data_IF_392854864574
#
_entry.id   IF_392854864574
#
_cell.length_a   1.000
_cell.length_b   1.000
_cell.length_c   1.000
_cell.angle_alpha   90.00
_cell.angle_beta   90.00
_cell.angle_gamma   90.00
#
_symmetry.space_group_name_H-M   'P 1'
#
loop_
_entity.id
_entity.type
_entity.pdbx_description
1 polymer ?
#
# COMPACT_ATOMS: atom_id res chain seq x y z
N UNK A 1 1.46 -19.13 3.73
CA UNK A 1 1.57 -17.64 4.28
C UNK A 1 1.08 -16.35 4.06
N UNK A 2 1.47 -16.79 1.99
CA UNK A 2 1.38 -15.16 1.01
C UNK A 2 -0.22 -14.92 1.53
N UNK A 3 -1.29 -15.60 1.39
CA UNK A 3 -2.31 -15.06 1.66
C UNK A 3 -2.42 -13.91 2.18
N UNK A 4 -1.92 -13.91 3.78
CA UNK A 4 -1.76 -12.66 4.95
C UNK A 4 -1.18 -11.32 4.35
N UNK A 5 0.01 -12.12 3.57
CA UNK A 5 0.80 -10.67 3.14
C UNK A 5 0.36 -9.40 1.89
N UNK A 6 -0.40 -10.89 1.05
CA UNK A 6 -1.28 -10.21 0.30
C UNK A 6 -2.35 -8.98 0.45
N UNK A 7 -2.73 -9.58 1.59
CA UNK A 7 -4.05 -8.95 2.28
C UNK A 7 -3.81 -7.19 2.47
N UNK A 8 -2.21 -7.83 3.88
CA UNK A 8 -1.53 -6.56 4.14
C UNK A 8 -1.13 -5.43 3.16
N UNK A 9 -0.61 -5.62 2.32
CA UNK A 9 -0.48 -4.79 0.87
C UNK A 9 -1.39 -4.40 0.57
N UNK A 10 -2.54 -4.98 0.16
CA UNK A 10 -4.18 -4.39 -0.46
C UNK A 10 -4.24 -3.31 0.45
N UNK A 11 -4.13 -3.49 1.99
CA UNK A 11 -4.81 -2.60 2.97
C UNK A 11 -3.69 -1.60 3.25
N UNK A 12 -2.67 -1.61 2.95
CA UNK A 12 -1.60 -0.41 2.84
C UNK A 12 -1.55 0.84 1.57
N UNK A 13 -2.11 -0.48 0.47
CA UNK A 13 -2.65 0.55 -1.13
C UNK A 13 -3.62 1.47 -0.82
N UNK A 14 -4.74 0.64 -0.14
CA UNK A 14 -5.84 1.84 0.29
C UNK A 14 -5.71 2.83 1.36
N UNK A 15 -4.97 2.87 2.20
CA UNK A 15 -4.53 3.76 2.99
C UNK A 15 -4.01 4.74 2.14
N UNK A 16 -2.93 4.28 1.33
CA UNK A 16 -2.35 5.54 0.36
C UNK A 16 -3.30 5.98 -0.20
N UNK A 17 -4.01 5.26 -0.94
CA UNK A 17 -5.23 5.85 -2.15
C UNK A 17 -6.03 6.98 -0.93
N UNK A 18 -6.62 6.64 0.17
CA UNK A 18 -7.72 7.07 1.05
C UNK A 18 -7.15 8.70 1.54
N UNK A 19 -5.60 8.68 1.31
CA UNK A 19 -5.08 10.29 1.75
C UNK A 19 -5.07 10.22 3.31
N UNK A 20 -5.47 9.73 4.00
CA UNK A 20 -5.72 9.25 5.31
C UNK A 20 -6.75 8.09 6.21
N UNK A 21 -5.98 7.61 7.26
CA UNK A 21 -6.95 6.97 8.27
C UNK A 21 -7.16 5.33 7.32
N UNK A 22 -8.08 4.74 8.47
CA UNK A 22 -8.41 3.31 7.99
C UNK A 22 -9.68 3.18 7.63
N UNK A 23 -10.27 4.00 6.86
CA UNK A 23 -11.65 4.79 6.39
C UNK A 23 -11.78 3.61 5.43
N UNK A 24 -11.30 2.27 5.09
CA UNK A 24 -11.23 1.48 4.10
C UNK A 24 -12.18 0.30 4.14
N UNK A 25 -12.76 -0.31 2.80
CA UNK A 25 -13.01 -1.46 2.87
C UNK A 25 -12.00 -2.61 3.05
N UNK A 26 -12.11 -3.32 3.70
CA UNK A 26 -10.80 -5.04 3.40
C UNK A 26 -10.97 -5.44 1.93
N UNK A 27 -10.01 -4.99 1.34
CA UNK A 27 -9.80 -5.53 0.05
C UNK A 27 -9.75 -7.06 -0.06
N UNK A 28 -10.68 -7.65 -0.92
CA UNK A 28 -10.97 -8.53 -1.42
C UNK A 28 -10.51 -9.43 -2.85
N UNK A 29 -9.01 -9.76 -2.53
CA UNK A 29 -8.47 -10.40 -3.83
C UNK A 29 -8.74 -11.73 -4.33
N UNK A 30 -10.02 -12.11 -4.22
CA UNK A 30 -10.29 -13.21 -4.39
C UNK A 30 -8.97 -14.57 -4.58
N UNK A 31 -7.55 -14.68 -3.77
CA UNK A 31 -7.28 -15.02 -3.68
C UNK A 31 -6.90 -16.44 -3.79
N UNK A 32 -7.84 -17.65 -3.40
CA UNK A 32 -8.06 -18.58 -4.04
C UNK A 32 -8.33 -18.86 -5.15
N UNK A 33 -9.32 -18.44 -6.09
CA UNK A 33 -9.40 -18.47 -6.91
C UNK A 33 -8.17 -18.01 -7.91
N UNK A 34 -7.39 -16.66 -7.44
CA UNK A 34 -5.96 -16.78 -8.72
C UNK A 34 -4.65 -17.78 -8.22
N UNK A 35 -5.03 -18.13 -6.91
CA UNK A 35 -3.93 -19.46 -6.73
C UNK A 35 -4.31 -20.85 -7.46
N UNK A 36 -5.90 -21.09 -7.32
CA UNK A 36 -6.19 -22.25 -8.30
C UNK A 36 -5.99 -22.02 -9.66
N UNK A 37 -6.08 -20.92 -10.51
CA UNK A 37 -5.55 -20.25 -11.78
C UNK A 37 -4.18 -20.17 -11.94
N UNK A 38 -3.15 -20.42 -11.11
CA UNK A 38 -1.99 -20.17 -11.04
C UNK A 38 -0.95 -18.83 -10.94
N UNK A 39 -2.46 -18.20 -11.11
CA UNK A 39 -2.18 -16.63 -11.01
C UNK A 39 -2.11 -15.75 -10.01
N UNK A 40 -1.93 -15.99 -8.54
CA UNK A 40 -2.04 -15.59 -7.72
C UNK A 40 -0.40 -14.64 -7.78
N UNK A 41 -0.38 -13.68 -7.58
CA UNK A 41 0.82 -12.62 -7.31
C UNK A 41 1.85 -13.01 -6.24
N UNK A 42 2.78 -12.88 -6.28
CA UNK A 42 3.76 -12.80 -4.64
C UNK A 42 3.65 -11.47 -4.43
N UNK A 43 3.39 -10.54 -4.79
CA UNK A 43 3.36 -9.08 -4.10
C UNK A 43 2.50 -7.95 -5.25
N UNK A 44 2.14 -7.47 -4.36
CA UNK A 44 1.06 -6.33 -5.31
C UNK A 44 2.49 -4.72 -5.58
N UNK A 45 2.17 -4.28 -6.78
CA UNK A 45 2.62 -2.95 -7.17
C UNK A 45 2.23 -1.42 -6.22
N UNK A 46 3.10 -0.38 -6.11
CA UNK A 46 2.32 0.44 -5.78
C UNK A 46 3.15 1.60 -6.87
N UNK A 47 2.16 1.99 -7.29
CA UNK A 47 1.88 3.31 -8.48
C UNK A 47 3.41 4.48 -7.91
N UNK A 48 4.33 4.63 -8.36
CA UNK A 48 4.93 5.94 -8.43
C UNK A 48 4.23 6.96 -7.86
N UNK A 49 3.26 7.26 -8.58
CA UNK A 49 2.10 8.42 -8.41
C UNK A 49 1.29 8.52 -7.22
N UNK A 50 0.91 7.25 -6.52
CA UNK A 50 0.62 6.97 -5.77
C UNK A 50 1.28 7.04 -4.59
N UNK A 51 2.46 6.60 -4.24
CA UNK A 51 3.50 7.10 -3.52
C UNK A 51 3.90 8.49 -3.30
N UNK A 52 4.03 9.07 -4.37
CA UNK A 52 4.97 10.73 -4.24
C UNK A 52 3.28 11.67 -3.47
N UNK A 53 2.61 11.44 -4.29
CA UNK A 53 0.90 12.06 -3.33
C UNK A 53 0.71 11.44 -2.27
N UNK A 54 1.36 10.86 -1.52
CA UNK A 54 1.44 10.12 -0.28
C UNK A 54 2.44 10.46 0.49
N UNK A 55 3.45 10.98 -0.29
CA UNK A 55 4.70 11.52 0.72
C UNK A 55 4.35 12.59 0.84
N UNK A 56 3.97 13.96 -0.42
CA UNK A 56 3.54 15.19 -0.23
C UNK A 56 2.49 15.37 1.00
N UNK A 57 1.60 14.52 0.95
CA UNK A 57 0.87 14.69 2.01
C UNK A 57 1.15 14.69 3.66
N UNK A 58 2.16 13.37 3.90
CA UNK A 58 2.85 13.32 4.76
C UNK A 58 3.72 14.63 5.15
N UNK A 59 4.48 15.07 4.43
CA UNK A 59 5.45 16.33 4.53
C UNK A 59 4.44 17.27 5.01
N UNK A 60 3.25 17.57 4.53
CA UNK A 60 2.46 18.99 4.49
C UNK A 60 1.63 18.18 6.30
N UNK A 61 1.33 17.12 6.50
CA UNK A 61 0.89 16.87 7.70
C UNK A 61 1.83 17.24 9.15
N UNK A 62 2.72 17.57 8.86
CA UNK A 62 3.57 18.04 9.95
C UNK A 62 4.34 16.64 11.23
N UNK A 63 4.16 15.43 10.63
CA UNK A 63 4.29 13.97 11.56
C UNK A 63 5.56 13.67 11.30
N UNK A 64 6.66 13.95 12.61
CA UNK A 64 8.06 13.93 12.21
C UNK A 64 8.33 13.16 11.47
N UNK A 65 7.89 11.76 11.49
CA UNK A 65 7.96 10.69 10.72
C UNK A 65 8.33 10.52 9.55
N UNK A 66 7.50 11.85 8.39
CA UNK A 66 8.08 11.96 7.24
C UNK A 66 9.15 12.01 7.10
N UNK A 67 10.01 12.72 7.60
CA UNK A 67 11.47 12.93 7.71
C UNK A 67 12.48 11.54 7.78
N UNK A 68 11.99 10.26 8.40
CA UNK A 68 12.84 8.93 7.69
C UNK A 68 12.24 8.54 6.47
N UNK A 69 11.32 9.38 5.93
CA UNK A 69 11.25 8.29 4.69
C UNK A 69 11.99 9.84 2.96
N UNK A 70 12.92 10.49 3.68
CA UNK A 70 13.42 11.58 2.70
C UNK A 70 14.85 10.95 2.34
N UNK A 71 14.56 10.21 1.29
CA UNK A 71 15.41 9.49 0.13
C UNK A 71 16.14 10.58 -0.79
N UNK A 72 16.96 10.98 0.00
CA UNK A 72 17.68 11.84 -0.53
C UNK A 72 19.07 11.03 -0.75
N UNK A 73 19.11 10.24 -0.71
CA UNK A 73 20.57 9.10 -0.49
C UNK A 73 20.62 8.00 -1.22
N UNK A 74 20.19 7.91 -2.24
CA UNK A 74 20.54 6.32 -3.02
C UNK A 74 20.41 6.59 -4.61
#
# INVERSE_FOLDING_TARGET
MDNIFLSLQACMLEILRQKEGNLYKTPHLGKAKLQRAKRLPVSLSCSRDLYEAAIVLLRAASRGSALLFDSSSI
#
